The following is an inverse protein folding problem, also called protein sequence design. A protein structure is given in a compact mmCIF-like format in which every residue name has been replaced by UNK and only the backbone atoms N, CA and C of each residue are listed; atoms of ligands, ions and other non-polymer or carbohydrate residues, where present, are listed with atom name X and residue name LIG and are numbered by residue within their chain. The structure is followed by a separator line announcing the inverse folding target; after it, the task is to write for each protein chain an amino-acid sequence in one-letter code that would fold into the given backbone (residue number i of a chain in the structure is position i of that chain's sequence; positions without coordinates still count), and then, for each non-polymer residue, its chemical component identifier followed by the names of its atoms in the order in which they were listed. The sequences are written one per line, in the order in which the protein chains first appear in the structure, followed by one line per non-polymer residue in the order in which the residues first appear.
data_IF_696062263937
#
_entry.id   IF_696062263937
#
_cell.length_a   1.000
_cell.length_b   1.000
_cell.length_c   1.000
_cell.angle_alpha   90.00
_cell.angle_beta   90.00
_cell.angle_gamma   90.00
#
_symmetry.space_group_name_H-M   'P 1'
#
loop_
_entity.id
_entity.type
_entity.pdbx_description
1 polymer ?
#
# COMPACT_ATOMS: atom_id res chain seq x y z
N UNK A 1 27.63 -40.56 65.03
CA UNK A 1 27.46 -39.35 64.99
C UNK A 1 28.70 -39.09 63.53
N UNK A 2 28.14 -39.04 62.28
CA UNK A 2 29.05 -38.23 61.38
C UNK A 2 28.24 -37.47 60.62
N UNK A 3 28.55 -36.18 60.36
CA UNK A 3 27.92 -35.07 59.83
C UNK A 3 28.31 -34.91 58.62
N UNK A 4 28.19 -35.27 57.49
CA UNK A 4 27.80 -35.46 55.79
C UNK A 4 27.56 -33.85 55.74
N UNK A 5 28.61 -33.65 55.08
CA UNK A 5 28.21 -31.54 55.10
C UNK A 5 28.04 -31.15 54.25
N UNK A 6 27.77 -29.97 53.77
CA UNK A 6 26.88 -29.07 53.07
C UNK A 6 26.94 -29.37 51.48
N UNK A 7 28.45 -29.45 50.95
CA UNK A 7 29.30 -29.37 49.38
C UNK A 7 28.27 -29.91 48.43
N UNK A 8 27.79 -31.40 49.41
CA UNK A 8 26.95 -32.35 48.55
C UNK A 8 25.69 -31.75 48.11
N UNK A 9 25.09 -30.82 48.71
CA UNK A 9 23.70 -30.35 48.56
C UNK A 9 24.02 -29.60 47.60
N UNK A 10 25.24 -28.65 47.60
CA UNK A 10 24.98 -27.28 46.68
C UNK A 10 25.78 -27.72 45.45
N UNK A 11 26.67 -29.00 45.45
CA UNK A 11 27.10 -29.63 44.26
C UNK A 11 25.76 -30.51 43.25
N UNK A 12 24.94 -30.98 43.94
CA UNK A 12 23.23 -31.56 43.26
C UNK A 12 22.89 -30.51 42.72
N UNK A 13 22.53 -29.33 43.76
CA UNK A 13 21.86 -28.16 43.47
C UNK A 13 22.53 -27.25 42.26
N UNK A 14 23.86 -26.99 41.96
CA UNK A 14 24.52 -26.97 41.08
C UNK A 14 24.37 -27.85 39.74
N UNK A 15 24.25 -29.25 39.73
CA UNK A 15 24.31 -29.87 38.99
C UNK A 15 22.53 -30.18 38.28
N UNK A 16 21.99 -29.93 38.70
CA UNK A 16 20.20 -30.40 38.74
C UNK A 16 20.17 -28.78 38.04
N UNK A 17 20.38 -27.53 38.82
CA UNK A 17 20.39 -26.52 38.19
C UNK A 17 20.93 -25.86 36.79
N UNK A 18 22.25 -26.20 36.34
CA UNK A 18 22.67 -26.63 35.25
C UNK A 18 22.07 -27.48 34.23
N UNK A 19 21.36 -28.46 34.18
CA UNK A 19 20.49 -29.35 33.46
C UNK A 19 19.21 -28.56 32.95
N UNK A 20 18.54 -28.10 34.10
CA UNK A 20 17.55 -27.59 33.43
C UNK A 20 17.68 -25.86 32.41
N UNK A 21 18.85 -25.77 32.50
CA UNK A 21 19.26 -24.77 31.81
C UNK A 21 19.15 -24.81 30.52
N UNK A 22 19.31 -26.54 29.94
CA UNK A 22 19.64 -27.21 28.68
C UNK A 22 18.14 -27.13 28.05
N UNK A 23 17.29 -27.35 28.78
CA UNK A 23 15.78 -27.49 28.33
C UNK A 23 15.10 -25.92 27.42
N UNK A 24 15.53 -25.07 27.61
CA UNK A 24 15.56 -24.15 26.90
C UNK A 24 14.88 -23.42 25.32
N UNK A 25 13.97 -24.34 25.34
CA UNK A 25 12.93 -23.54 23.48
C UNK A 25 13.39 -24.35 22.13
N UNK A 26 12.71 -24.96 22.18
CA UNK A 26 12.61 -25.50 20.58
C UNK A 26 11.44 -24.52 19.90
N UNK A 27 11.63 -23.40 19.32
CA UNK A 27 10.78 -22.57 19.20
C UNK A 27 10.24 -23.38 17.61
N UNK A 28 8.87 -23.96 18.02
CA UNK A 28 8.55 -24.69 17.08
C UNK A 28 7.60 -23.44 16.31
N UNK A 29 8.10 -23.06 15.13
CA UNK A 29 7.79 -21.69 13.96
C UNK A 29 8.26 -22.02 12.75
N UNK A 30 7.26 -21.93 11.74
CA UNK A 30 7.75 -21.69 10.09
C UNK A 30 8.53 -23.06 10.04
N UNK A 31 7.79 -23.86 9.75
CA UNK A 31 7.28 -25.16 8.77
C UNK A 31 8.09 -24.57 7.04
N UNK A 32 8.16 -25.17 6.11
CA UNK A 32 8.31 -24.89 4.74
C UNK A 32 6.73 -25.13 4.24
N UNK A 33 6.47 -26.19 4.53
CA UNK A 33 4.42 -26.33 4.45
C UNK A 33 4.00 -25.32 4.69
N UNK A 34 4.08 -24.32 6.02
CA UNK A 34 3.51 -23.68 6.24
C UNK A 34 3.21 -22.44 5.54
N UNK A 35 4.50 -22.48 5.13
CA UNK A 35 4.90 -20.93 4.12
C UNK A 35 3.39 -21.38 2.47
N UNK A 36 4.22 -22.89 2.01
CA UNK A 36 3.65 -22.78 1.06
C UNK A 36 2.35 -22.73 1.20
N UNK A 37 1.33 -23.08 1.97
CA UNK A 37 -0.58 -22.77 1.79
C UNK A 37 -0.29 -20.99 2.60
N UNK A 38 0.35 -20.45 2.75
CA UNK A 38 -0.17 -19.32 2.79
C UNK A 38 0.24 -18.07 1.56
N UNK A 39 1.40 -18.92 0.88
CA UNK A 39 1.27 -18.28 -0.55
C UNK A 39 0.13 -18.77 -1.23
N UNK A 40 -0.12 -20.43 -0.81
CA UNK A 40 -1.52 -20.06 -2.01
C UNK A 40 -2.93 -19.33 -1.56
N UNK A 41 -3.23 -19.09 -0.03
CA UNK A 41 -4.10 -18.77 0.17
C UNK A 41 -4.12 -16.59 -0.43
N UNK A 42 -2.58 -15.96 -0.24
CA UNK A 42 -2.45 -15.03 -1.00
C UNK A 42 -2.59 -14.83 -2.14
N UNK A 43 -2.32 -16.11 -2.81
CA UNK A 43 -2.25 -15.71 -4.41
C UNK A 43 -3.86 -16.15 -5.00
N UNK A 44 -4.93 -16.63 -4.46
CA UNK A 44 -6.33 -16.36 -4.42
C UNK A 44 -6.97 -14.60 -4.11
N UNK A 45 -6.29 -14.24 -3.03
CA UNK A 45 -6.98 -13.02 -2.12
C UNK A 45 -6.58 -11.95 -3.17
N UNK A 46 -5.10 -12.20 -3.61
CA UNK A 46 -4.98 -11.13 -4.82
C UNK A 46 -5.21 -11.13 -6.52
N UNK A 47 -5.58 -12.09 -6.94
CA UNK A 47 -6.66 -12.46 -7.66
C UNK A 47 -8.12 -11.65 -7.75
N UNK A 48 -9.01 -11.62 -6.64
CA UNK A 48 -9.95 -11.17 -6.50
C UNK A 48 -9.97 -9.74 -5.89
N UNK A 49 -8.78 -9.01 -5.58
CA UNK A 49 -8.02 -7.83 -5.10
C UNK A 49 -8.12 -7.08 -6.43
N UNK A 50 -6.80 -7.63 -7.25
CA UNK A 50 -6.38 -6.89 -8.43
C UNK A 50 -7.72 -5.77 -9.26
N UNK A 51 -8.62 -6.71 -9.69
CA UNK A 51 -9.41 -6.53 -10.70
C UNK A 51 -10.27 -5.50 -9.75
N UNK A 52 -10.76 -5.73 -8.67
CA UNK A 52 -11.29 -4.41 -8.08
C UNK A 52 -10.76 -3.05 -7.94
N UNK A 53 -9.39 -3.30 -7.80
CA UNK A 53 -8.47 -1.88 -7.60
C UNK A 53 -8.39 -1.52 -8.90
N UNK A 54 -7.89 -2.38 -10.10
CA UNK A 54 -7.87 -1.45 -11.13
C UNK A 54 -9.18 -0.89 -11.73
N UNK A 55 -10.06 -1.36 -11.45
CA UNK A 55 -11.27 -0.44 -11.65
C UNK A 55 -11.70 0.88 -11.12
N UNK A 56 -11.09 0.68 -9.58
CA UNK A 56 -10.85 2.03 -8.92
C UNK A 56 -10.12 2.93 -9.16
N UNK A 57 -9.12 2.60 -10.13
CA UNK A 57 -8.07 3.40 -10.33
C UNK A 57 -8.48 4.36 -11.53
N UNK A 58 -9.17 3.15 -12.63
CA UNK A 58 -9.75 3.68 -14.08
C UNK A 58 -11.11 5.00 -13.36
N UNK A 59 -11.88 4.84 -12.76
CA UNK A 59 -13.04 5.50 -12.10
C UNK A 59 -12.22 7.03 -12.00
N UNK A 60 -10.83 6.77 -10.63
CA UNK A 60 -10.25 8.35 -9.96
C UNK A 60 -9.72 8.98 -11.09
N UNK A 61 -9.27 8.10 -12.13
CA UNK A 61 -8.51 8.62 -13.27
C UNK A 61 -9.66 9.92 -14.66
N UNK A 62 -10.91 9.24 -14.59
CA UNK A 62 -12.33 9.70 -15.08
C UNK A 62 -12.61 10.65 -14.12
N UNK A 63 -12.69 10.85 -12.80
CA UNK A 63 -12.98 11.95 -12.33
C UNK A 63 -11.87 12.89 -12.15
N UNK A 64 -10.71 12.95 -12.07
CA UNK A 64 -9.82 13.59 -12.35
C UNK A 64 -9.45 14.46 -13.47
N UNK A 65 -9.51 13.53 -14.38
CA UNK A 65 -10.37 14.21 -15.69
C UNK A 65 -11.00 15.52 -16.10
N UNK A 66 -12.31 14.56 -15.30
CA UNK A 66 -13.56 15.86 -15.06
C UNK A 66 -13.30 17.09 -14.67
N UNK A 67 -12.47 17.24 -13.16
CA UNK A 67 -12.06 18.05 -12.66
C UNK A 67 -11.39 18.99 -13.50
N UNK A 68 -10.08 18.41 -13.81
CA UNK A 68 -9.20 19.17 -15.46
C UNK A 68 -10.81 19.79 -16.05
N UNK A 69 -11.61 18.82 -16.81
CA UNK A 69 -12.21 19.97 -17.53
C UNK A 69 -13.26 21.20 -17.17
N UNK A 70 -13.58 21.09 -15.92
CA UNK A 70 -14.36 22.00 -15.08
C UNK A 70 -13.25 23.37 -14.70
N UNK A 71 -12.00 22.63 -14.49
CA UNK A 71 -11.13 23.84 -14.36
C UNK A 71 -10.69 24.50 -15.77
N UNK A 72 -10.57 23.88 -16.67
CA UNK A 72 -10.26 24.43 -18.02
C UNK A 72 -11.90 25.36 -18.47
N UNK A 73 -13.04 24.77 -18.36
CA UNK A 73 -14.34 25.91 -18.27
C UNK A 73 -14.08 26.56 -17.75
N UNK A 74 -14.03 26.77 -16.17
CA UNK A 74 -13.98 28.16 -15.49
C UNK A 74 -12.76 28.99 -16.11
N UNK A 75 -11.80 28.73 -17.10
CA UNK A 75 -10.62 29.27 -17.21
C UNK A 75 -11.17 30.04 -18.50
N UNK A 76 -11.90 29.61 -19.35
CA UNK A 76 -12.65 30.01 -20.61
C UNK A 76 -13.45 31.07 -20.30
N UNK A 77 -14.29 30.47 -19.08
CA UNK A 77 -15.40 31.71 -18.92
C UNK A 77 -15.09 33.40 -18.18
N UNK A 78 -13.65 32.72 -17.16
CA UNK A 78 -13.26 34.09 -16.81
C UNK A 78 -12.56 34.46 -18.69
N UNK A 79 -12.26 34.19 -18.90
CA UNK A 79 -11.17 34.82 -20.36
C UNK A 79 -12.41 35.31 -20.64
N UNK A 80 -13.35 34.96 -21.11
CA UNK A 80 -14.67 35.60 -22.18
C UNK A 80 -15.51 36.72 -21.24
N UNK A 81 -15.25 36.86 -19.64
CA UNK A 81 -16.18 37.53 -19.00
C UNK A 81 -14.80 39.07 -19.50
N UNK A 82 -13.77 38.87 -19.08
CA UNK A 82 -12.85 39.69 -19.22
C UNK A 82 -11.77 40.15 -20.73
N UNK A 83 -12.97 39.57 -21.73
CA UNK A 83 -12.29 40.20 -23.09
C UNK A 83 -13.63 40.37 -23.84
N UNK A 84 -14.71 40.12 -22.91
CA UNK A 84 -15.91 40.24 -23.82
C UNK A 84 -16.57 39.18 -25.48
N UNK A 85 -15.32 38.55 -25.39
CA UNK A 85 -15.39 37.76 -27.02
C UNK A 85 -15.18 36.14 -26.87
N UNK A 86 -15.51 35.27 -27.50
CA UNK A 86 -15.35 33.72 -27.17
C UNK A 86 -14.22 33.46 -27.13
N UNK A 87 -13.16 32.65 -26.72
CA UNK A 87 -12.41 32.09 -26.67
C UNK A 87 -11.46 31.44 -27.83
N UNK A 88 -10.22 31.57 -28.80
CA UNK A 88 -10.78 30.81 -29.58
C UNK A 88 -9.12 29.70 -29.39
N UNK A 89 -9.22 27.89 -30.10
CA UNK A 89 -8.42 27.24 -30.23
C UNK A 89 -7.13 27.39 -29.61
N UNK A 90 -6.64 28.61 -30.44
CA UNK A 90 -5.29 29.04 -30.14
C UNK A 90 -4.60 30.15 -28.82
N UNK A 91 -5.72 30.19 -28.48
CA UNK A 91 -5.67 31.25 -27.37
C UNK A 91 -5.78 30.41 -26.07
N UNK A 92 -7.04 29.03 -26.34
CA UNK A 92 -7.18 28.17 -25.13
C UNK A 92 -5.43 27.77 -25.09
N UNK A 93 -5.10 27.16 -26.31
CA UNK A 93 -3.68 26.47 -26.20
C UNK A 93 -2.58 27.18 -25.51
N UNK A 94 -2.83 28.80 -25.24
CA UNK A 94 -2.11 29.59 -24.28
C UNK A 94 -1.85 30.03 -23.25
N UNK A 95 -3.68 29.57 -22.81
CA UNK A 95 -4.06 29.95 -21.33
C UNK A 95 -4.15 28.51 -19.99
N UNK A 96 -3.99 27.05 -20.94
CA UNK A 96 -4.30 26.25 -20.34
C UNK A 96 -2.94 25.35 -20.67
N UNK A 97 -2.14 24.52 -19.73
CA UNK A 97 -1.54 23.38 -19.95
C UNK A 97 -1.57 22.81 -21.29
N UNK A 98 -0.61 21.64 -21.97
CA UNK A 98 -0.99 20.86 -23.32
C UNK A 98 -1.90 20.03 -22.68
N UNK A 99 -1.26 19.47 -21.63
CA UNK A 99 -1.98 18.22 -20.82
C UNK A 99 -3.57 18.36 -20.68
N UNK A 100 -3.87 19.13 -19.98
CA UNK A 100 -5.29 19.86 -20.01
C UNK A 100 -6.14 20.16 -21.19
N UNK A 101 -5.55 20.59 -22.01
CA UNK A 101 -5.76 20.69 -23.46
C UNK A 101 -6.12 19.34 -23.94
N UNK A 102 -5.26 18.53 -24.13
CA UNK A 102 -5.90 17.05 -24.61
C UNK A 102 -6.79 16.52 -23.77
N UNK A 103 -6.91 16.52 -22.07
CA UNK A 103 -8.17 15.90 -21.71
C UNK A 103 -9.36 16.51 -22.15
N UNK A 104 -9.59 18.15 -22.51
CA UNK A 104 -10.43 18.89 -22.74
C UNK A 104 -10.80 18.16 -23.93
N UNK A 105 -10.28 17.99 -24.84
CA UNK A 105 -10.58 17.79 -26.53
C UNK A 105 -10.77 16.08 -26.78
N UNK A 106 -10.27 15.28 -25.72
CA UNK A 106 -10.33 13.67 -25.67
C UNK A 106 -11.97 13.85 -24.50
N UNK A 107 -12.41 14.72 -23.76
CA UNK A 107 -13.99 14.89 -23.79
C UNK A 107 -14.75 15.27 -24.47
N UNK A 108 -14.80 16.28 -25.29
CA UNK A 108 -15.62 17.02 -26.32
C UNK A 108 -15.66 15.70 -27.79
N UNK A 109 -14.84 14.69 -27.89
CA UNK A 109 -15.02 13.91 -29.20
C UNK A 109 -15.61 12.23 -28.79
#
# INVERSE_FOLDING_TARGET
MIKKWPLEFELKKRITKKFESFKKKTKKGFTLIEMMIVLLVISILVLLFIPNLSKQKDTVSDQGDKAVVKVVESQIEIYEINHDKKITDNELQKLVTSEQYKIYKKYQN
#
